data_IF_816598179142
#
_entry.id   IF_816598179142
#
_cell.length_a   1.000
_cell.length_b   1.000
_cell.length_c   1.000
_cell.angle_alpha   90.00
_cell.angle_beta   90.00
_cell.angle_gamma   90.00
#
_symmetry.space_group_name_H-M   'P 1'
#
loop_
_entity.id
_entity.type
_entity.pdbx_description
1 polymer ?
#
# COMPACT_ATOMS: atom_id res chain seq x y z
N UNK A 1 -37.30 -12.74 -60.05
CA UNK A 1 -36.17 -11.81 -59.48
C UNK A 1 -36.64 -11.04 -58.53
N UNK A 2 -37.65 -10.96 -57.68
CA UNK A 2 -38.28 -10.67 -56.66
C UNK A 2 -38.30 -11.31 -54.80
N UNK A 3 -37.79 -12.34 -54.71
CA UNK A 3 -38.37 -13.04 -53.73
C UNK A 3 -36.71 -13.43 -52.51
N UNK A 4 -35.51 -12.73 -53.54
CA UNK A 4 -34.79 -12.80 -52.45
C UNK A 4 -34.18 -11.69 -51.82
N UNK A 5 -34.80 -10.36 -52.34
CA UNK A 5 -34.95 -9.23 -51.33
C UNK A 5 -35.40 -9.39 -49.64
N UNK A 6 -36.56 -9.83 -50.05
CA UNK A 6 -37.18 -9.77 -48.18
C UNK A 6 -36.36 -10.50 -47.02
N UNK A 7 -35.45 -11.93 -47.74
CA UNK A 7 -34.85 -12.59 -46.65
C UNK A 7 -33.73 -11.50 -45.76
N UNK A 8 -32.87 -10.65 -46.94
CA UNK A 8 -31.95 -10.07 -45.66
C UNK A 8 -32.53 -8.65 -45.10
N UNK A 9 -33.71 -8.51 -45.61
CA UNK A 9 -34.11 -7.12 -44.78
C UNK A 9 -34.77 -7.59 -42.87
N UNK A 10 -35.18 -9.71 -43.12
CA UNK A 10 -35.32 -9.80 -42.34
C UNK A 10 -34.33 -10.35 -40.91
N UNK A 11 -33.56 -10.93 -41.67
CA UNK A 11 -32.30 -10.45 -40.83
C UNK A 11 -31.56 -9.63 -40.35
N UNK A 12 -31.46 -8.12 -41.00
CA UNK A 12 -31.16 -7.06 -40.43
C UNK A 12 -32.00 -7.11 -39.30
N UNK A 13 -33.19 -6.79 -39.19
CA UNK A 13 -33.65 -6.58 -38.03
C UNK A 13 -33.76 -7.16 -36.56
N UNK A 14 -33.54 -8.57 -37.24
CA UNK A 14 -33.22 -9.35 -35.94
C UNK A 14 -31.77 -8.98 -34.98
N UNK A 15 -30.71 -8.33 -35.92
CA UNK A 15 -29.49 -8.08 -34.88
C UNK A 15 -29.76 -6.61 -34.49
N UNK A 16 -30.97 -5.97 -34.47
CA UNK A 16 -31.55 -4.66 -33.55
C UNK A 16 -31.80 -5.06 -32.19
N UNK A 17 -32.62 -6.85 -32.30
CA UNK A 17 -33.32 -7.02 -30.58
C UNK A 17 -32.20 -7.82 -29.80
N UNK A 18 -31.07 -7.83 -29.65
CA UNK A 18 -30.26 -8.34 -28.72
C UNK A 18 -30.21 -6.95 -27.74
N UNK A 19 -30.97 -7.55 -26.28
CA UNK A 19 -31.34 -6.93 -25.39
C UNK A 19 -29.78 -6.36 -24.89
N UNK A 20 -29.25 -5.39 -24.95
CA UNK A 20 -28.20 -4.69 -24.10
C UNK A 20 -27.72 -4.86 -22.92
N UNK A 21 -27.09 -6.03 -22.57
CA UNK A 21 -26.32 -6.08 -21.19
C UNK A 21 -25.58 -5.28 -20.73
N UNK A 22 -26.26 -4.17 -20.37
CA UNK A 22 -25.17 -2.85 -19.67
C UNK A 22 -24.63 -3.58 -18.69
N UNK A 23 -23.25 -4.20 -18.92
CA UNK A 23 -22.76 -4.92 -18.05
C UNK A 23 -22.55 -3.78 -16.68
N UNK A 24 -23.60 -3.92 -15.76
CA UNK A 24 -22.74 -2.72 -14.52
C UNK A 24 -21.32 -3.21 -14.16
N UNK A 25 -20.86 -2.56 -14.32
CA UNK A 25 -19.50 -3.01 -13.15
C UNK A 25 -19.67 -2.52 -11.91
N UNK A 26 -20.07 -3.51 -11.41
CA UNK A 26 -20.22 -3.70 -9.58
C UNK A 26 -18.70 -3.07 -9.50
N UNK A 27 -18.29 -2.04 -9.29
CA UNK A 27 -17.30 -0.91 -8.68
C UNK A 27 -17.94 -1.47 -7.25
N UNK A 28 -17.05 -2.32 -6.63
CA UNK A 28 -17.66 -2.96 -5.35
C UNK A 28 -16.37 -1.44 -4.47
N UNK A 29 -17.06 -0.38 -4.33
CA UNK A 29 -16.55 0.53 -3.12
C UNK A 29 -15.92 -0.28 -2.12
N UNK A 30 -15.26 -0.66 -2.06
CA UNK A 30 -14.36 -1.42 -0.75
C UNK A 30 -14.17 -0.48 0.22
N UNK A 31 -15.03 -0.30 0.85
CA UNK A 31 -14.88 1.12 2.02
C UNK A 31 -13.55 1.12 2.52
N UNK A 32 -13.13 2.13 2.51
CA UNK A 32 -11.31 2.58 3.47
C UNK A 32 -11.50 1.87 4.85
N UNK A 33 -10.17 1.58 4.94
CA UNK A 33 -9.68 1.27 6.24
C UNK A 33 -9.34 2.51 7.30
N UNK A 34 -9.56 3.06 8.38
CA UNK A 34 -8.95 3.67 8.89
C UNK A 34 -8.21 2.94 9.31
N UNK A 35 -6.85 3.42 9.83
CA UNK A 35 -5.95 3.11 11.22
C UNK A 35 -5.43 3.84 11.74
N UNK A 36 -5.62 4.29 13.16
CA UNK A 36 -5.10 5.13 14.04
C UNK A 36 -3.65 4.68 13.99
N UNK A 37 -3.03 5.56 14.01
CA UNK A 37 -1.29 5.30 14.12
C UNK A 37 -1.31 6.39 15.43
N UNK A 38 0.26 6.92 16.00
CA UNK A 38 0.79 7.62 16.97
C UNK A 38 -0.39 8.87 16.98
N UNK A 39 0.70 10.26 15.90
CA UNK A 39 -0.24 10.97 16.00
C UNK A 39 -0.91 11.68 14.54
N UNK A 40 -0.68 10.54 13.72
CA UNK A 40 -1.54 10.23 12.18
C UNK A 40 -2.40 9.63 12.69
N UNK A 41 -3.09 9.21 11.13
CA UNK A 41 -3.95 8.29 10.82
C UNK A 41 -3.85 7.98 9.78
N UNK A 42 -3.88 6.76 9.39
CA UNK A 42 -3.56 6.24 7.93
C UNK A 42 -5.09 5.24 7.57
N UNK A 43 -5.27 5.92 5.93
CA UNK A 43 -6.32 5.30 5.10
C UNK A 43 -6.17 4.56 4.35
N UNK A 44 -6.41 3.03 3.99
CA UNK A 44 -5.89 2.40 3.28
C UNK A 44 -7.44 1.68 2.70
N UNK A 45 -7.37 0.78 1.35
CA UNK A 45 -8.31 0.44 0.50
C UNK A 45 -7.69 -0.95 0.32
N UNK A 46 -6.74 -1.33 0.94
CA UNK A 46 -5.76 -2.22 0.59
C UNK A 46 -6.75 -3.86 1.54
N UNK A 47 -7.19 -3.71 2.33
CA UNK A 47 -8.15 -5.13 2.76
C UNK A 47 -9.85 -4.29 3.22
N UNK A 48 -10.40 -5.19 3.54
CA UNK A 48 -12.10 -5.29 4.27
C UNK A 48 -11.66 -5.03 5.50
N UNK A 49 -12.41 -4.13 6.79
CA UNK A 49 -12.32 -3.91 7.56
C UNK A 49 -12.93 -5.34 8.50
N UNK A 50 -13.52 -5.74 7.76
CA UNK A 50 -14.74 -7.24 7.92
C UNK A 50 -13.08 -8.41 8.23
N UNK A 51 -12.76 -8.17 7.39
CA UNK A 51 -11.48 -9.69 7.59
C UNK A 51 -10.77 -9.14 7.68
N UNK A 52 -10.27 -8.34 8.44
CA UNK A 52 -8.50 -8.13 9.52
C UNK A 52 -8.93 -7.83 11.12
N UNK A 53 -7.92 -7.81 11.38
CA UNK A 53 -7.59 -7.13 12.71
C UNK A 53 -6.76 -6.65 12.96
N UNK A 54 -7.21 -5.63 13.99
CA UNK A 54 -5.46 -4.10 14.08
C UNK A 54 -5.08 -4.08 15.30
N UNK A 55 -3.77 -4.73 15.65
CA UNK A 55 -3.40 -4.53 16.94
C UNK A 55 -2.32 -3.17 17.04
N UNK A 56 -2.12 -2.33 18.05
CA UNK A 56 -1.29 -1.42 18.29
C UNK A 56 -0.42 -1.84 19.37
N UNK A 57 1.18 -1.87 19.22
CA UNK A 57 1.87 -1.54 20.12
C UNK A 57 2.98 0.06 20.26
N UNK A 58 2.39 0.38 21.47
CA UNK A 58 3.13 1.47 22.11
C UNK A 58 3.92 1.46 23.06
N UNK A 59 4.67 -0.01 23.08
CA UNK A 59 5.69 0.17 24.22
C UNK A 59 7.11 0.64 23.71
N UNK A 60 6.71 1.32 22.74
CA UNK A 60 7.85 2.07 22.14
C UNK A 60 7.87 3.61 21.85
N UNK A 61 6.84 4.05 22.48
CA UNK A 61 5.69 5.48 22.38
C UNK A 61 6.76 6.39 22.58
N UNK A 62 7.95 6.36 23.89
CA UNK A 62 8.77 7.26 24.57
C UNK A 62 9.95 7.84 23.27
N UNK A 63 10.61 6.30 22.78
CA UNK A 63 10.75 6.53 21.16
C UNK A 63 10.59 7.20 20.55
N UNK A 64 9.44 7.60 20.54
CA UNK A 64 8.67 8.40 18.80
C UNK A 64 8.48 7.13 17.85
N UNK A 65 8.18 5.51 18.35
CA UNK A 65 8.09 4.61 17.76
C UNK A 65 6.65 4.13 17.91
N UNK A 66 5.59 4.08 16.87
CA UNK A 66 4.34 3.08 17.11
C UNK A 66 4.18 2.34 16.06
N UNK A 67 3.79 1.27 16.01
CA UNK A 67 3.94 -0.08 15.21
C UNK A 67 2.39 -0.55 15.92
N UNK A 68 1.58 -0.95 14.45
CA UNK A 68 0.55 -1.51 14.04
C UNK A 68 0.63 -2.54 13.54
N UNK A 69 0.06 -3.83 13.50
CA UNK A 69 -0.24 -4.76 13.23
C UNK A 69 -1.68 -5.30 12.24
N UNK A 70 -1.36 -5.35 11.28
CA UNK A 70 -2.36 -5.67 10.32
C UNK A 70 -2.51 -7.17 10.10
N UNK A 71 -3.37 -8.30 10.91
CA UNK A 71 -3.62 -9.64 10.67
C UNK A 71 -5.35 -10.08 9.78
N UNK A 72 -4.94 -11.46 8.95
CA UNK A 72 -5.90 -12.05 8.95
C UNK A 72 -7.00 -12.25 9.78
N UNK A 73 -7.89 -12.04 10.17
CA UNK A 73 -8.71 -12.75 10.84
C UNK A 73 -8.81 -14.33 10.75
N UNK A 74 -9.33 -14.63 9.58
CA UNK A 74 -9.65 -16.35 9.71
C UNK A 74 -8.29 -16.91 10.27
N UNK A 75 -6.96 -16.54 9.54
CA UNK A 75 -5.45 -17.40 9.17
C UNK A 75 -4.62 -17.01 10.54
N UNK A 76 -4.90 -15.84 10.98
CA UNK A 76 -3.99 -15.07 11.91
C UNK A 76 -2.54 -14.72 11.48
N UNK A 77 -2.69 -14.58 10.22
CA UNK A 77 -1.35 -14.58 9.34
C UNK A 77 -1.57 -13.19 9.14
N UNK A 78 0.34 -12.23 9.44
CA UNK A 78 0.64 -10.88 9.36
C UNK A 78 0.14 -10.81 8.28
N UNK A 79 -0.77 -9.79 7.52
CA UNK A 79 -0.49 -9.11 6.42
C UNK A 79 0.46 -8.35 6.14
N UNK A 80 0.46 -6.78 7.48
CA UNK A 80 1.04 -5.98 7.35
C UNK A 80 1.49 -5.41 8.26
N UNK A 81 2.69 -4.98 8.58
CA UNK A 81 3.27 -3.60 10.09
C UNK A 81 3.96 -2.58 9.74
N UNK A 82 2.65 -1.53 9.99
CA UNK A 82 2.67 0.17 10.01
C UNK A 82 3.24 0.34 10.96
N UNK A 83 4.64 1.23 10.58
CA UNK A 83 5.36 1.77 11.63
C UNK A 83 5.09 3.45 11.46
N UNK A 84 5.10 4.05 12.36
CA UNK A 84 4.92 5.55 12.44
C UNK A 84 6.03 5.89 13.31
N UNK A 85 7.28 6.54 13.09
CA UNK A 85 8.40 6.71 13.71
C UNK A 85 8.54 8.60 13.66
N UNK A 86 8.60 9.48 14.72
CA UNK A 86 9.22 10.97 15.25
C UNK A 86 10.92 10.90 15.46
N UNK A 87 10.83 10.60 14.27
CA UNK A 87 12.68 11.15 14.18
C UNK A 87 13.50 12.16 14.90
N UNK A 88 12.80 13.34 15.47
CA UNK A 88 12.89 14.50 15.52
C UNK A 88 13.20 14.23 16.96
N UNK A 89 12.48 13.02 18.12
CA UNK A 89 12.56 12.95 19.18
C UNK A 89 14.19 12.51 19.70
N UNK A 90 15.07 11.89 18.51
CA UNK A 90 16.44 11.49 18.87
C UNK A 90 17.99 12.40 17.93
N UNK A 91 16.79 13.42 17.14
CA UNK A 91 17.93 13.97 16.54
C UNK A 91 17.84 15.76 16.40
N UNK A 92 17.36 16.32 17.13
CA UNK A 92 17.09 17.69 17.40
C UNK A 92 17.21 18.52 19.19
N UNK A 93 18.98 17.82 19.44
CA UNK A 93 18.86 18.69 20.94
C UNK A 93 20.50 19.21 20.20
N UNK A 94 20.16 20.23 19.66
CA UNK A 94 21.15 21.63 19.71
C UNK A 94 20.85 23.01 18.95
N UNK A 95 19.82 23.15 19.01
CA UNK A 95 19.30 24.20 18.72
C UNK A 95 18.80 25.05 20.26
N UNK A 96 19.59 25.60 20.81
CA UNK A 96 19.64 26.72 22.07
C UNK A 96 18.24 27.56 22.06
N UNK A 97 17.56 28.00 20.63
CA UNK A 97 16.27 28.99 20.92
C UNK A 97 15.22 28.45 20.68
N UNK A 98 14.80 27.52 20.46
CA UNK A 98 13.84 26.62 19.69
C UNK A 98 12.33 27.29 21.20
N UNK A 99 11.73 28.42 21.33
CA UNK A 99 10.37 28.52 22.37
C UNK A 99 9.74 27.59 22.34
N UNK A 100 9.88 27.06 23.30
CA UNK A 100 9.49 25.92 24.46
C UNK A 100 8.15 25.57 23.90
N UNK A 101 7.38 25.40 23.26
CA UNK A 101 5.92 25.16 22.46
C UNK A 101 5.48 24.93 20.73
N UNK A 102 6.57 24.92 20.01
CA UNK A 102 6.93 25.20 18.89
C UNK A 102 7.16 23.90 18.38
N UNK A 103 7.21 22.53 18.19
CA UNK A 103 7.25 21.48 17.82
C UNK A 103 7.42 21.35 16.43
N UNK A 104 8.80 21.50 15.57
CA UNK A 104 8.57 21.11 14.13
C UNK A 104 8.80 19.81 14.64
N UNK A 105 8.45 18.92 13.45
CA UNK A 105 8.75 17.50 14.22
C UNK A 105 9.03 16.39 12.43
N UNK A 106 10.05 15.67 12.59
CA UNK A 106 10.09 14.33 10.87
C UNK A 106 9.46 13.34 11.45
N UNK A 107 8.01 12.95 10.58
CA UNK A 107 7.81 11.76 10.67
C UNK A 107 7.88 10.95 9.52
N UNK A 108 8.31 9.79 10.18
CA UNK A 108 8.21 8.98 8.76
C UNK A 108 6.94 7.68 9.27
N UNK A 109 6.24 7.48 7.96
CA UNK A 109 5.26 6.49 7.74
C UNK A 109 5.89 5.51 6.87
N UNK A 110 5.83 3.98 7.78
CA UNK A 110 6.82 2.85 6.89
C UNK A 110 5.55 1.79 7.05
N UNK A 111 5.07 1.10 5.37
CA UNK A 111 3.93 0.29 5.74
C UNK A 111 5.09 -0.75 5.48
N UNK A 112 4.68 -2.21 5.49
CA UNK A 112 5.72 -3.51 5.78
C UNK A 112 4.68 -4.53 5.01
N UNK A 113 4.83 -4.98 3.77
CA UNK A 113 3.59 -6.30 3.45
C UNK A 113 4.84 -7.43 3.08
N UNK A 114 5.00 -8.77 3.66
CA UNK A 114 5.43 -10.02 3.44
C UNK A 114 4.83 -10.08 2.29
N UNK A 115 5.32 -11.04 1.37
CA UNK A 115 4.67 -11.29 -0.22
C UNK A 115 5.64 -12.43 -0.27
N UNK A 116 5.58 -13.71 0.35
CA UNK A 116 6.27 -14.68 0.57
C UNK A 116 7.66 -14.73 0.84
N UNK A 117 8.91 -14.51 0.01
CA UNK A 117 10.27 -14.59 -0.24
C UNK A 117 10.36 -13.40 0.35
N UNK A 118 9.56 -12.12 -0.71
CA UNK A 118 10.09 -11.06 -0.33
C UNK A 118 9.02 -9.99 0.64
N UNK A 119 9.49 -8.92 1.21
CA UNK A 119 9.07 -8.11 2.43
C UNK A 119 9.35 -6.68 1.31
N UNK A 120 8.23 -5.93 1.05
CA UNK A 120 7.85 -4.83 0.25
C UNK A 120 7.62 -3.57 1.85
N UNK A 121 8.45 -2.75 1.49
CA UNK A 121 8.76 -1.67 2.01
C UNK A 121 8.16 -0.41 0.98
N UNK A 122 6.99 0.31 1.73
CA UNK A 122 6.65 2.14 1.24
C UNK A 122 7.00 2.51 2.20
N UNK A 123 7.71 3.62 2.26
CA UNK A 123 8.12 4.89 3.07
C UNK A 123 7.40 5.96 2.96
N UNK A 124 6.64 7.04 3.72
CA UNK A 124 6.48 8.46 3.27
C UNK A 124 7.08 9.02 4.76
N UNK A 125 7.54 10.06 4.36
CA UNK A 125 8.67 11.08 5.70
C UNK A 125 8.14 12.69 5.04
N UNK A 126 7.47 12.68 5.86
CA UNK A 126 6.85 14.34 6.28
C UNK A 126 7.20 15.37 7.38
N UNK A 127 7.36 16.35 7.09
CA UNK A 127 7.74 17.20 7.92
C UNK A 127 6.62 18.15 8.74
N UNK A 128 6.37 18.07 9.67
CA UNK A 128 4.69 18.58 10.74
C UNK A 128 5.24 19.58 11.39
N UNK A 129 4.30 20.51 11.56
CA UNK A 129 4.59 21.24 12.80
C UNK A 129 3.09 21.49 13.82
N UNK A 130 3.36 21.47 15.14
CA UNK A 130 2.50 21.56 16.05
C UNK A 130 2.43 22.78 16.27
N UNK A 131 1.52 23.56 16.15
CA UNK A 131 0.58 24.86 16.18
C UNK A 131 -0.10 24.85 17.51
N UNK A 132 -0.45 25.04 18.24
CA UNK A 132 -1.40 24.99 19.38
C UNK A 132 -2.32 24.05 19.67
N UNK A 133 -3.46 23.75 19.07
CA UNK A 133 -4.12 23.15 19.37
C UNK A 133 -4.35 21.68 17.55
N UNK A 134 -3.60 22.38 16.49
CA UNK A 134 -3.91 22.03 15.20
C UNK A 134 -2.39 21.28 14.65
N UNK A 135 -1.93 20.05 14.40
CA UNK A 135 -1.20 19.33 13.47
C UNK A 135 -1.06 19.61 12.28
N UNK A 136 -0.29 20.15 11.39
CA UNK A 136 -0.10 20.37 9.97
C UNK A 136 1.25 19.38 9.21
N UNK A 137 1.03 19.21 8.02
CA UNK A 137 2.20 18.85 7.31
C UNK A 137 2.42 20.48 6.62
N UNK A 138 3.60 20.13 7.19
CA UNK A 138 4.55 21.89 6.32
C UNK A 138 5.26 21.04 4.95
N UNK A 139 5.63 19.67 4.30
CA UNK A 139 6.30 19.26 3.49
C UNK A 139 6.38 17.88 3.47
N UNK A 140 6.59 17.43 2.37
CA UNK A 140 6.60 15.99 2.09
C UNK A 140 8.35 15.93 1.74
N UNK A 141 9.33 15.31 2.80
CA UNK A 141 10.46 15.18 2.37
C UNK A 141 11.08 14.35 1.61
N UNK A 142 9.70 13.22 1.38
CA UNK A 142 10.27 12.24 0.14
C UNK A 142 9.34 10.61 0.35
N UNK A 143 9.47 9.92 -0.55
CA UNK A 143 8.29 8.63 -0.52
C UNK A 143 9.58 8.14 -1.43
N UNK A 144 9.84 6.64 -1.03
CA UNK A 144 10.04 5.82 -1.30
C UNK A 144 9.82 4.09 -1.32
N UNK A 145 10.11 3.69 -2.20
CA UNK A 145 9.54 1.85 -2.57
C UNK A 145 10.70 1.06 -2.35
N UNK A 146 11.07 0.28 -1.76
CA UNK A 146 12.22 -0.87 -1.93
C UNK A 146 11.58 -2.86 -1.59
N UNK A 147 12.48 -2.94 -1.54
CA UNK A 147 12.28 -4.59 -1.25
C UNK A 147 13.80 -5.44 0.02
N UNK A 148 13.37 -6.35 0.74
CA UNK A 148 14.04 -6.81 1.36
C UNK A 148 13.86 -8.63 0.62
N UNK A 149 14.55 -9.04 0.88
CA UNK A 149 14.45 -10.55 0.32
C UNK A 149 15.33 -12.06 1.08
N UNK A 150 14.76 -13.12 1.36
CA UNK A 150 15.45 -13.96 1.62
C UNK A 150 16.40 -15.02 0.64
N UNK A 151 15.88 -14.25 -0.69
CA UNK A 151 16.46 -14.92 -1.90
C UNK A 151 16.97 -14.04 -2.71
N UNK A 152 17.73 -14.44 -3.60
CA UNK A 152 18.21 -13.65 -4.98
C UNK A 152 17.20 -12.71 -5.20
N UNK A 153 16.45 -11.18 -5.17
CA UNK A 153 15.47 -10.67 -5.75
C UNK A 153 15.45 -9.53 -5.99
N UNK A 154 14.94 -8.68 -7.00
CA UNK A 154 15.00 -7.31 -7.53
C UNK A 154 13.29 -6.60 -7.24
N UNK A 155 14.01 -5.15 -7.02
CA UNK A 155 12.26 -4.67 -7.47
C UNK A 155 12.77 -3.64 -9.13
N UNK A 156 12.08 -4.38 -9.79
CA UNK A 156 12.28 -3.35 -11.06
C UNK A 156 11.56 -2.23 -11.26
N UNK A 157 11.37 -1.53 -12.09
CA UNK A 157 10.61 -0.48 -12.35
C UNK A 157 9.82 0.44 -11.16
N UNK A 158 10.50 0.15 -10.10
CA UNK A 158 10.55 0.85 -9.11
C UNK A 158 10.06 2.61 -9.06
N UNK A 159 8.52 3.06 -8.43
CA UNK A 159 8.11 4.19 -8.70
C UNK A 159 7.43 4.56 -7.26
N UNK A 160 7.84 5.37 -6.67
CA UNK A 160 7.16 6.24 -5.39
C UNK A 160 6.78 7.99 -5.71
N UNK A 161 5.56 7.95 -5.65
CA UNK A 161 4.93 9.65 -5.32
C UNK A 161 4.43 9.75 -4.27
N UNK A 162 4.22 11.06 -4.23
CA UNK A 162 3.28 11.83 -3.31
C UNK A 162 2.00 12.41 -3.92
N UNK A 163 0.92 13.03 -3.11
CA UNK A 163 0.05 13.74 -3.82
C UNK A 163 -0.32 14.82 -2.52
N UNK A 164 -0.49 15.45 -2.96
CA UNK A 164 -1.28 16.60 -1.33
C UNK A 164 -2.79 17.16 -2.15
N UNK A 165 -3.48 17.81 -1.10
CA UNK A 165 -4.56 18.36 -1.90
C UNK A 165 -4.47 19.47 -2.37
N UNK A 166 -5.03 19.79 -3.54
CA UNK A 166 -4.67 21.01 -4.40
C UNK A 166 -3.10 21.66 -4.66
N UNK A 167 -2.13 20.59 -4.21
CA UNK A 167 -0.58 20.68 -4.37
C UNK A 167 -0.05 21.77 -3.21
N UNK A 168 -1.00 22.11 -2.06
CA UNK A 168 -0.32 23.18 -1.77
C UNK A 168 -0.11 22.99 -0.31
N UNK A 169 0.56 23.38 0.55
CA UNK A 169 1.10 22.79 1.82
C UNK A 169 0.98 24.44 2.84
N UNK A 170 0.78 24.70 4.02
CA UNK A 170 0.15 23.34 5.07
C UNK A 170 -0.90 22.69 5.11
N UNK A 171 -0.78 21.48 4.87
CA UNK A 171 -1.92 20.28 4.68
C UNK A 171 -1.94 19.59 5.93
N UNK A 172 -3.26 18.80 5.61
CA UNK A 172 -3.86 18.23 6.81
C UNK A 172 -3.86 16.35 6.35
N UNK A 173 -3.03 16.33 5.05
CA UNK A 173 -3.53 14.92 4.33
C UNK A 173 -2.34 15.33 3.16
N UNK A 174 -1.74 13.73 3.03
CA UNK A 174 -0.99 13.40 2.02
C UNK A 174 -1.40 12.12 1.82
N UNK A 175 -1.43 11.81 0.31
CA UNK A 175 -1.87 10.58 -0.18
C UNK A 175 -0.37 10.35 -0.90
N UNK A 176 0.07 8.66 -0.40
CA UNK A 176 1.73 8.04 -1.54
C UNK A 176 1.40 6.98 -2.00
N UNK A 177 2.07 6.44 -3.02
CA UNK A 177 2.04 5.25 -3.36
C UNK A 177 3.06 4.74 -3.64
N UNK A 178 3.32 3.49 -4.17
CA UNK A 178 4.58 2.85 -4.48
C UNK A 178 4.18 1.48 -5.53
N UNK A 179 4.92 1.61 -6.86
CA UNK A 179 5.13 0.27 -7.27
C UNK A 179 6.05 -0.29 -8.11
N UNK A 180 5.93 -1.47 -8.59
CA UNK A 180 7.31 -2.14 -9.08
C UNK A 180 6.77 -3.29 -9.76
N UNK A 181 7.96 -4.31 -10.16
CA UNK A 181 7.56 -5.70 -10.29
C UNK A 181 8.87 -6.20 -9.55
N UNK A 182 8.44 -7.16 -8.83
CA UNK A 182 9.69 -8.16 -7.60
C UNK A 182 9.85 -9.34 -8.85
N UNK A 183 10.73 -9.27 -9.12
CA UNK A 183 11.56 -10.59 -10.00
C UNK A 183 12.78 -11.45 -8.42
N UNK A 184 13.00 -12.60 -8.59
CA UNK A 184 13.56 -13.49 -7.91
C UNK A 184 13.53 -14.93 -8.50
N UNK A 185 15.10 -15.65 -7.94
CA UNK A 185 15.19 -16.57 -8.19
C UNK A 185 15.20 -17.39 -6.97
N UNK A 186 14.84 -19.04 -7.12
CA UNK A 186 14.63 -19.85 -5.62
C UNK A 186 15.20 -20.84 -6.15
N UNK A 187 16.47 -21.41 -5.39
CA UNK A 187 16.80 -22.94 -5.85
C UNK A 187 15.96 -23.83 -4.73
N UNK A 188 15.21 -24.69 -5.33
CA UNK A 188 14.27 -25.59 -4.59
C UNK A 188 15.21 -26.66 -4.04
N UNK A 189 16.51 -26.78 -4.14
CA UNK A 189 17.50 -27.61 -3.36
C UNK A 189 18.13 -27.07 -1.90
N UNK A 190 18.00 -25.99 -1.76
CA UNK A 190 17.85 -25.26 -0.64
C UNK A 190 16.53 -25.21 0.03
N UNK A 191 16.51 -25.49 1.28
CA UNK A 191 15.30 -25.60 2.25
C UNK A 191 14.62 -24.36 2.52
N UNK A 192 14.46 -23.48 1.75
CA UNK A 192 14.32 -22.03 1.89
C UNK A 192 12.49 -21.89 1.51
N UNK A 193 11.70 -22.76 2.11
CA UNK A 193 10.53 -22.80 2.69
C UNK A 193 9.22 -22.49 1.83
N UNK A 194 9.54 -22.12 0.88
CA UNK A 194 8.51 -21.56 -0.36
C UNK A 194 8.03 -22.92 -1.57
N UNK A 195 7.14 -23.33 -1.35
CA UNK A 195 7.04 -24.13 -2.66
C UNK A 195 6.40 -23.47 -3.62
N UNK A 196 6.45 -23.37 -5.26
CA UNK A 196 5.63 -23.29 -6.14
C UNK A 196 4.34 -23.10 -5.98
N UNK A 197 3.81 -23.51 -5.92
CA UNK A 197 1.79 -23.65 -5.70
C UNK A 197 1.77 -22.71 -4.46
N UNK A 198 2.88 -22.35 -3.24
CA UNK A 198 2.32 -21.16 -2.30
C UNK A 198 2.82 -19.89 -3.67
N UNK A 199 3.78 -19.82 -3.76
CA UNK A 199 4.38 -18.61 -4.77
C UNK A 199 3.19 -17.95 -5.70
N UNK A 200 2.21 -19.16 -6.52
CA UNK A 200 1.09 -19.38 -7.64
C UNK A 200 0.15 -18.53 -6.53
N UNK A 201 0.02 -19.27 -5.49
CA UNK A 201 -1.64 -18.73 -4.56
C UNK A 201 -1.34 -17.12 -4.00
N UNK A 202 -0.11 -16.66 -3.85
CA UNK A 202 -0.11 -15.46 -3.59
C UNK A 202 0.30 -14.96 -4.87
N UNK A 203 -0.03 -14.84 -6.02
CA UNK A 203 0.49 -14.29 -7.13
C UNK A 203 1.30 -14.22 -8.26
N UNK A 204 1.94 -15.10 -7.84
CA UNK A 204 3.24 -14.78 -8.72
C UNK A 204 3.14 -15.73 -10.19
N UNK A 205 3.71 -15.18 -11.04
CA UNK A 205 3.90 -16.00 -12.02
C UNK A 205 5.26 -16.15 -11.91
N UNK A 206 5.24 -18.03 -11.95
CA UNK A 206 6.73 -18.73 -11.96
C UNK A 206 6.44 -19.43 -13.19
N UNK A 207 8.16 -19.29 -13.51
CA UNK A 207 8.86 -20.18 -14.33
C UNK A 207 10.02 -21.05 -14.04
N UNK A 208 9.70 -22.84 -14.36
CA UNK A 208 10.98 -23.41 -13.75
C UNK A 208 11.75 -23.75 -15.47
N UNK A 209 13.20 -23.44 -15.23
CA UNK A 209 13.79 -24.23 -15.85
C UNK A 209 14.46 -26.18 -15.84
N UNK A 210 14.91 -26.23 -16.61
CA UNK A 210 15.27 -27.21 -16.52
C UNK A 210 16.74 -27.39 -15.76
N UNK A 211 16.35 -28.24 -14.35
CA UNK A 211 17.06 -27.93 -13.29
C UNK A 211 16.18 -27.57 -11.92
N UNK A 212 16.38 -27.43 -10.50
CA UNK A 212 16.44 -27.21 -9.25
C UNK A 212 15.87 -25.65 -9.46
N UNK A 213 16.35 -24.82 -10.33
CA UNK A 213 15.99 -23.54 -10.23
C UNK A 213 14.49 -22.87 -10.84
N UNK A 214 13.67 -22.26 -9.47
CA UNK A 214 12.64 -21.37 -10.32
C UNK A 214 12.37 -20.04 -10.08
N UNK A 215 11.96 -19.20 -10.80
CA UNK A 215 12.05 -18.04 -10.80
C UNK A 215 10.69 -17.21 -11.41
N UNK A 216 10.52 -16.06 -10.30
CA UNK A 216 9.07 -15.84 -10.09
C UNK A 216 9.49 -14.41 -10.51
N UNK A 217 7.57 -13.58 -10.93
CA UNK A 217 7.51 -12.40 -11.13
C UNK A 217 6.16 -12.28 -10.28
N UNK A 218 6.26 -10.89 -9.97
CA UNK A 218 4.62 -10.04 -9.29
C UNK A 218 4.96 -8.76 -9.67
N UNK A 219 3.76 -8.10 -10.53
CA UNK A 219 3.47 -6.73 -9.99
C UNK A 219 2.99 -6.42 -8.41
N UNK A 220 3.82 -5.37 -8.24
CA UNK A 220 3.31 -4.60 -6.74
C UNK A 220 2.70 -3.81 -6.51
N UNK A 221 2.07 -3.08 -5.91
CA UNK A 221 1.75 -1.25 -5.14
C UNK A 221 0.88 -1.89 -3.49
N UNK A 222 1.56 -0.68 -3.27
CA UNK A 222 1.00 0.42 -2.13
C UNK A 222 0.76 1.27 -2.34
N UNK A 223 -0.72 2.02 -1.38
CA UNK A 223 -0.93 3.21 -0.88
C UNK A 223 -1.63 3.46 0.27
N UNK A 224 -1.42 4.88 0.07
CA UNK A 224 -2.22 4.99 1.77
C UNK A 224 -2.28 6.46 1.46
N UNK A 225 -3.48 6.96 2.48
CA UNK A 225 -3.76 8.71 2.32
C UNK A 225 -3.63 8.52 4.09
N UNK A 226 -2.30 9.53 4.40
CA UNK A 226 -2.40 9.63 5.90
C UNK A 226 -2.86 11.20 6.39
N UNK A 227 -3.72 11.25 7.62
CA UNK A 227 -4.15 12.56 7.88
C UNK A 227 -3.67 12.86 9.18
N UNK A 228 -3.56 14.16 9.95
CA UNK A 228 -3.14 14.67 10.71
C UNK A 228 -4.01 14.55 11.98
N UNK A 229 -5.52 14.36 11.58
CA UNK A 229 -6.56 14.33 12.42
C UNK A 229 -7.01 12.93 12.08
N UNK A 230 -8.29 12.52 13.44
CA UNK A 230 -8.79 11.48 13.05
C UNK A 230 -10.45 11.67 12.32
N UNK A 231 -10.71 11.20 11.19
CA UNK A 231 -11.61 11.38 10.23
C UNK A 231 -12.77 10.36 10.85
N UNK A 232 -13.21 11.47 11.95
CA UNK A 232 -14.85 10.80 12.73
C UNK A 232 -15.74 10.66 11.91
N UNK A 233 -15.66 9.31 11.13
CA UNK A 233 -16.22 8.65 10.53
C UNK A 233 -17.48 7.11 11.50
#
# INVERSE_FOLDING_TARGET
MKKKSILCLLMAFSLLLMPGTSITANASTKESTEIVLGDTVLETSDYDKSDISISRDLSQKNEGIVIVTIRDKETGRILEVITEKNQSKNNLINSVNSPSGSGNYIYNIRRQRNDGPVTIYLDCTVYMSDSGMYTQINQVLGTNIYISSTCDSTLENAVSYWVVPNNVFPTAEVSFWGSGVTTGKLDTSVEVGYSVEFLKSIGYSVTTTAGTTVYFRKPISMSGTFYTYSTGH
#
